data_IF_321284667246
#
_entry.id   IF_321284667246
#
_cell.length_a   1.000
_cell.length_b   1.000
_cell.length_c   1.000
_cell.angle_alpha   90.00
_cell.angle_beta   90.00
_cell.angle_gamma   90.00
#
_symmetry.space_group_name_H-M   'P 1'
#
loop_
_entity.id
_entity.type
_entity.pdbx_description
1 polymer ?
#
# COMPACT_ATOMS: atom_id res chain seq x y z
N UNK A 1 -15.84 12.93 6.82
CA UNK A 1 -14.55 13.22 6.21
C UNK A 1 -14.11 12.38 4.60
N UNK A 2 -13.86 13.37 3.99
CA UNK A 2 -13.51 13.03 2.47
C UNK A 2 -12.08 13.06 2.43
N UNK A 3 -12.11 11.94 1.05
CA UNK A 3 -10.56 12.01 0.18
C UNK A 3 -11.18 12.43 -1.32
N UNK A 4 -9.89 13.34 -1.82
CA UNK A 4 -10.40 13.79 -2.80
C UNK A 4 -8.61 13.42 -3.81
N UNK A 5 -9.01 12.14 -4.62
CA UNK A 5 -7.76 11.66 -5.47
C UNK A 5 -7.23 12.43 -6.62
N UNK A 6 -6.14 12.98 -6.87
CA UNK A 6 -5.63 13.58 -7.87
C UNK A 6 -4.73 12.62 -9.00
N UNK A 7 -4.87 12.14 -9.77
CA UNK A 7 -3.92 11.09 -10.71
C UNK A 7 -3.97 11.72 -12.10
N UNK A 8 -2.90 11.02 -12.46
CA UNK A 8 -2.82 11.68 -13.86
C UNK A 8 -1.05 12.06 -14.11
N UNK A 9 -0.95 12.13 -15.59
CA UNK A 9 0.32 12.15 -16.25
C UNK A 9 1.11 12.92 -15.31
N UNK A 10 2.21 12.90 -15.77
CA UNK A 10 3.91 14.01 -15.29
C UNK A 10 3.14 15.24 -16.11
N UNK A 11 3.33 16.28 -15.28
CA UNK A 11 3.17 17.78 -15.80
C UNK A 11 2.01 18.58 -16.31
N UNK A 12 0.88 18.16 -15.96
CA UNK A 12 -0.25 18.03 -16.05
C UNK A 12 -1.13 18.91 -15.33
N UNK A 13 -0.11 19.49 -14.40
CA UNK A 13 -0.85 20.57 -13.21
C UNK A 13 -1.41 19.64 -12.10
N UNK A 14 -1.26 18.56 -11.72
CA UNK A 14 -1.72 17.87 -10.47
C UNK A 14 -1.74 18.85 -9.28
N UNK A 15 -0.87 18.89 -8.92
CA UNK A 15 -0.21 19.45 -7.90
C UNK A 15 -1.00 20.67 -7.79
N UNK A 16 -0.58 21.81 -8.62
CA UNK A 16 -1.83 22.96 -8.79
C UNK A 16 -2.95 22.85 -8.37
N UNK A 17 -3.72 21.97 -9.07
CA UNK A 17 -5.45 21.66 -8.94
C UNK A 17 -5.17 21.14 -7.42
N UNK A 18 -4.34 20.30 -6.76
CA UNK A 18 -4.46 19.76 -5.56
C UNK A 18 -4.27 21.26 -3.86
N UNK A 19 -3.68 21.80 -4.27
CA UNK A 19 -2.42 23.16 -3.57
C UNK A 19 -4.46 23.68 -3.92
N UNK A 20 -4.86 24.39 -4.80
CA UNK A 20 -5.91 24.99 -5.44
C UNK A 20 -7.35 25.06 -4.38
N UNK A 21 -7.43 23.39 -5.21
CA UNK A 21 -8.69 22.72 -4.10
C UNK A 21 -8.81 22.80 -2.75
N UNK A 22 -7.19 22.47 -2.10
CA UNK A 22 -7.45 22.46 -0.95
C UNK A 22 -7.34 24.09 -0.30
N UNK A 23 -6.48 25.12 -0.80
CA UNK A 23 -6.97 26.36 -0.37
C UNK A 23 -8.60 26.92 -0.39
N UNK A 24 -9.00 26.20 -1.54
CA UNK A 24 -10.42 26.58 -1.36
C UNK A 24 -11.59 26.00 -0.69
N UNK A 25 -11.34 25.30 -0.31
CA UNK A 25 -12.01 24.31 0.71
C UNK A 25 -11.45 24.64 2.17
N UNK A 26 -10.65 25.05 2.67
CA UNK A 26 -9.96 25.98 3.65
C UNK A 26 -10.67 27.31 3.75
N UNK A 27 -10.34 27.90 2.70
CA UNK A 27 -11.69 29.07 2.61
C UNK A 27 -13.36 29.27 3.10
N UNK A 28 -13.51 27.64 2.93
CA UNK A 28 -14.92 27.69 2.78
C UNK A 28 -15.11 27.08 4.07
N UNK A 29 -14.13 26.86 5.45
CA UNK A 29 -14.25 26.65 6.38
C UNK A 29 -14.11 24.93 6.75
N UNK A 30 -13.74 24.25 5.73
CA UNK A 30 -13.32 22.88 5.56
C UNK A 30 -11.75 22.76 6.12
N UNK A 31 -12.19 22.25 7.13
CA UNK A 31 -10.78 21.75 7.55
C UNK A 31 -9.70 20.64 6.56
N UNK A 32 -8.59 21.51 5.91
CA UNK A 32 -8.42 20.14 5.19
C UNK A 32 -6.83 20.12 5.09
N UNK A 33 -6.42 19.18 4.85
CA UNK A 33 -5.30 18.61 4.40
C UNK A 33 -5.08 18.32 3.08
N UNK A 34 -3.75 19.17 3.03
CA UNK A 34 -3.14 18.39 1.61
C UNK A 34 -1.63 17.57 1.43
N UNK A 35 -2.18 16.40 0.92
CA UNK A 35 -0.96 15.92 1.15
C UNK A 35 0.01 15.15 -0.55
N UNK A 36 1.12 15.73 -0.48
CA UNK A 36 1.66 15.18 -1.65
C UNK A 36 2.37 13.76 -1.83
N UNK A 37 2.49 12.98 -3.03
CA UNK A 37 3.63 11.77 -2.71
C UNK A 37 4.52 12.30 -3.68
N UNK A 38 4.68 12.99 -4.71
CA UNK A 38 5.45 13.19 -5.41
C UNK A 38 7.13 13.64 -4.86
N UNK A 39 8.05 13.14 -5.07
CA UNK A 39 9.04 13.12 -4.97
C UNK A 39 9.66 14.47 -5.58
N UNK A 40 9.10 15.33 -6.07
CA UNK A 40 9.42 16.09 -6.53
C UNK A 40 9.14 18.18 -5.98
N UNK A 41 8.48 17.52 -4.43
CA UNK A 41 8.15 18.33 -3.68
C UNK A 41 7.47 19.89 -4.38
N UNK A 42 6.71 19.96 -5.04
CA UNK A 42 6.25 20.85 -5.78
C UNK A 42 5.18 21.68 -5.30
N UNK A 43 4.35 20.72 -3.86
CA UNK A 43 3.23 21.43 -2.90
C UNK A 43 4.36 22.57 -1.87
N UNK A 44 4.77 22.55 -1.93
CA UNK A 44 5.59 23.74 -1.03
C UNK A 44 5.85 24.69 -1.80
N UNK A 45 6.22 24.78 -3.17
CA UNK A 45 6.19 25.90 -4.02
C UNK A 45 4.97 26.38 -4.84
N UNK A 46 4.21 25.36 -4.62
CA UNK A 46 2.99 25.66 -5.23
C UNK A 46 1.83 26.28 -4.22
N UNK A 47 2.19 26.79 -2.71
CA UNK A 47 1.81 27.29 -1.97
C UNK A 47 2.94 28.13 -0.78
N UNK A 48 3.82 28.48 -1.63
CA UNK A 48 4.54 28.96 -0.77
C UNK A 48 5.08 29.05 0.58
N UNK A 49 4.86 27.97 1.30
CA UNK A 49 5.28 27.77 2.20
C UNK A 49 6.13 26.52 2.48
N UNK A 50 6.84 26.21 3.48
CA UNK A 50 7.34 25.07 3.88
C UNK A 50 6.24 23.63 4.22
N UNK A 51 6.40 23.01 3.09
CA UNK A 51 6.05 21.33 3.64
C UNK A 51 6.88 19.85 4.03
N UNK A 52 6.48 19.48 5.04
CA UNK A 52 7.32 18.77 5.47
C UNK A 52 6.68 17.69 5.76
N UNK A 53 7.29 16.14 6.32
CA UNK A 53 6.91 14.77 6.66
C UNK A 53 5.67 14.90 7.14
N UNK A 54 5.36 15.83 8.08
CA UNK A 54 4.35 15.98 9.28
C UNK A 54 3.40 17.09 8.52
N UNK A 55 2.20 16.89 8.83
CA UNK A 55 0.85 17.68 8.73
C UNK A 55 1.35 19.22 9.31
N UNK A 56 1.44 20.13 8.57
CA UNK A 56 1.96 21.91 9.41
C UNK A 56 0.96 22.48 8.77
N UNK A 57 0.31 23.49 9.52
CA UNK A 57 -0.78 24.14 9.41
C UNK A 57 -0.03 25.50 8.31
N UNK A 58 -0.19 25.42 7.04
CA UNK A 58 -0.02 26.40 5.99
C UNK A 58 -0.50 27.85 5.94
N UNK A 59 -1.60 27.68 6.10
CA UNK A 59 -2.77 28.58 6.68
C UNK A 59 -4.06 28.77 7.35
N UNK A 60 -4.93 29.61 7.59
CA UNK A 60 -6.27 29.36 8.26
C UNK A 60 -6.73 27.91 8.32
N UNK A 61 -6.98 26.79 8.64
CA UNK A 61 -8.18 25.85 8.42
C UNK A 61 -6.84 24.62 7.41
N UNK A 62 -6.02 25.19 6.48
CA UNK A 62 -5.33 24.36 5.83
C UNK A 62 -3.99 23.47 6.42
N UNK A 63 -3.53 22.64 5.87
CA UNK A 63 -2.81 21.78 6.29
C UNK A 63 -2.01 21.43 5.18
N UNK A 64 -0.45 21.20 5.23
CA UNK A 64 0.15 20.33 3.96
C UNK A 64 1.26 19.18 4.59
N UNK A 65 1.10 18.39 3.87
CA UNK A 65 1.94 17.21 4.13
C UNK A 65 2.38 16.87 3.03
N UNK A 66 4.16 16.49 2.91
CA UNK A 66 4.87 16.00 1.99
C UNK A 66 4.91 14.28 2.50
N UNK A 67 4.52 13.41 1.72
CA UNK A 67 4.55 12.02 2.54
C UNK A 67 5.78 11.52 1.92
N UNK A 68 6.74 11.30 2.93
CA UNK A 68 8.11 10.78 2.89
C UNK A 68 7.94 9.57 2.67
N UNK A 69 7.98 8.50 1.60
CA UNK A 69 7.88 7.55 1.75
C UNK A 69 9.50 6.55 1.97
N UNK A 70 10.35 7.60 2.06
CA UNK A 70 12.08 7.15 1.90
C UNK A 70 12.04 7.23 3.20
N UNK A 71 12.20 8.55 3.63
CA UNK A 71 12.73 8.58 5.56
C UNK A 71 11.78 7.45 5.94
N UNK A 72 10.21 7.31 6.32
CA UNK A 72 9.59 6.29 7.01
C UNK A 72 9.76 5.24 6.44
N UNK A 73 10.52 5.25 5.17
CA UNK A 73 10.55 3.65 4.35
C UNK A 73 11.56 2.98 4.93
N UNK A 74 13.07 3.56 5.29
CA UNK A 74 13.97 3.15 5.88
C UNK A 74 14.31 2.47 7.39
N UNK A 75 13.51 3.38 8.31
CA UNK A 75 12.49 2.56 9.01
C UNK A 75 11.94 1.47 9.53
N UNK A 76 10.45 1.52 9.16
CA UNK A 76 9.48 0.71 8.79
C UNK A 76 10.31 -0.42 7.84
N UNK A 77 10.67 -0.24 6.59
CA UNK A 77 11.00 -0.79 6.27
C UNK A 77 11.95 -1.56 6.33
N UNK A 78 13.08 -1.38 6.97
CA UNK A 78 14.04 -1.57 7.58
C UNK A 78 13.46 -3.02 8.89
N UNK A 79 12.44 -2.50 9.87
CA UNK A 79 11.80 -3.64 10.18
C UNK A 79 11.13 -4.49 9.69
N UNK A 80 10.67 -4.86 8.15
CA UNK A 80 10.15 -5.61 7.89
C UNK A 80 10.81 -6.20 7.01
N UNK A 81 12.08 -5.65 6.73
CA UNK A 81 13.03 -6.35 5.55
C UNK A 81 13.92 -7.31 6.64
N UNK A 82 14.18 -6.99 7.64
CA UNK A 82 14.66 -7.63 8.78
C UNK A 82 13.93 -8.76 9.35
N UNK A 83 12.75 -8.64 9.60
CA UNK A 83 11.55 -9.87 9.68
C UNK A 83 11.59 -10.99 8.42
N UNK A 84 11.21 -10.29 7.49
CA UNK A 84 11.37 -11.09 6.23
C UNK A 84 12.75 -11.97 6.39
N UNK A 85 13.97 -11.64 6.21
CA UNK A 85 15.04 -12.00 6.07
C UNK A 85 15.24 -13.40 7.13
N UNK A 86 14.78 -12.43 7.97
CA UNK A 86 14.92 -13.78 9.55
C UNK A 86 14.29 -15.19 9.26
N UNK A 87 12.58 -14.68 8.43
CA UNK A 87 11.92 -15.63 7.90
C UNK A 87 12.78 -16.89 6.96
N UNK A 88 13.29 -15.90 5.75
CA UNK A 88 13.74 -16.82 4.72
C UNK A 88 15.12 -17.33 5.59
N UNK A 89 16.04 -16.95 6.53
CA UNK A 89 17.28 -17.70 6.95
C UNK A 89 16.50 -18.95 7.46
N UNK A 90 15.31 -18.84 8.76
CA UNK A 90 15.08 -19.77 9.22
C UNK A 90 14.16 -21.16 7.95
N UNK A 91 14.14 -20.60 6.59
CA UNK A 91 13.33 -21.34 5.53
C UNK A 91 14.48 -22.09 4.67
N UNK A 92 16.29 -21.42 5.00
CA UNK A 92 17.03 -21.84 4.74
C UNK A 92 17.62 -21.20 3.29
N UNK A 93 17.28 -20.39 3.25
CA UNK A 93 17.16 -19.18 1.83
C UNK A 93 18.66 -18.55 2.03
N UNK A 94 19.88 -18.28 1.20
CA UNK A 94 20.76 -18.07 1.67
C UNK A 94 20.69 -16.09 2.17
N UNK A 95 21.47 -15.33 3.05
CA UNK A 95 20.94 -14.14 3.48
C UNK A 95 21.50 -13.22 2.30
N UNK A 96 22.23 -13.35 1.27
CA UNK A 96 22.44 -12.20 0.19
C UNK A 96 21.67 -12.39 -1.36
N UNK A 97 20.97 -13.54 -1.11
CA UNK A 97 19.76 -13.35 -1.75
C UNK A 97 19.15 -13.19 -0.80
N UNK A 98 18.57 -13.11 0.29
CA UNK A 98 17.18 -12.71 0.99
C UNK A 98 17.36 -11.29 0.90
N UNK A 99 18.55 -10.37 0.83
CA UNK A 99 18.91 -9.27 0.66
C UNK A 99 18.27 -8.60 -0.76
N UNK A 100 18.52 -8.91 -1.51
CA UNK A 100 18.27 -9.04 -2.90
C UNK A 100 16.74 -8.80 -3.62
N UNK A 101 16.56 -9.89 -2.59
CA UNK A 101 15.29 -10.56 -2.49
C UNK A 101 14.11 -9.77 -1.74
N UNK A 102 14.23 -9.00 -0.90
CA UNK A 102 13.53 -7.97 -0.20
C UNK A 102 13.39 -6.93 -0.66
N UNK A 103 14.04 -6.39 -1.70
CA UNK A 103 13.97 -5.18 -2.34
C UNK A 103 12.36 -5.21 -3.09
N UNK A 104 11.54 -4.84 -2.46
CA UNK A 104 10.48 -4.82 -3.22
C UNK A 104 9.79 -3.94 -3.93
N UNK A 105 9.44 -4.16 -5.45
CA UNK A 105 9.42 -3.27 -6.16
C UNK A 105 7.95 -2.65 -6.06
N UNK A 106 7.75 -1.21 -6.21
CA UNK A 106 6.20 -0.74 -5.12
C UNK A 106 6.04 -0.40 -3.69
N UNK A 107 7.21 -0.67 -2.70
CA UNK A 107 6.93 -0.34 -1.45
C UNK A 107 6.86 0.68 -0.55
N UNK A 108 7.26 1.80 -1.54
CA UNK A 108 7.23 3.26 -1.55
C UNK A 108 6.14 3.61 -2.11
N UNK A 109 5.57 3.21 -2.43
CA UNK A 109 4.16 3.09 -3.05
C UNK A 109 3.39 3.22 -1.98
N UNK A 110 3.55 1.43 -1.28
CA UNK A 110 2.21 0.93 -0.11
C UNK A 110 2.56 1.65 1.11
N UNK A 111 3.86 2.48 1.48
CA UNK A 111 4.14 2.74 2.21
C UNK A 111 3.46 4.49 2.57
N UNK A 112 3.38 4.82 1.19
CA UNK A 112 2.99 6.34 0.83
C UNK A 112 1.22 5.88 0.90
N UNK A 113 0.44 5.14 0.75
CA UNK A 113 -1.15 5.09 1.01
C UNK A 113 -1.34 4.43 2.42
N UNK A 114 -0.46 3.99 3.20
CA UNK A 114 -0.33 3.63 4.51
C UNK A 114 -0.51 4.84 5.33
N UNK A 115 0.29 5.98 4.89
CA UNK A 115 0.84 7.05 5.32
C UNK A 115 -0.84 7.91 5.26
N UNK A 116 -1.59 8.05 4.28
CA UNK A 116 -2.38 8.36 3.61
C UNK A 116 -3.79 7.79 4.56
N UNK A 117 -3.69 6.18 4.37
CA UNK A 117 -4.71 5.77 5.37
C UNK A 117 -4.88 5.99 6.60
N UNK A 118 -3.60 6.32 7.50
CA UNK A 118 -3.58 6.91 8.61
C UNK A 118 -4.14 7.81 9.05
N UNK A 119 -4.06 8.89 8.09
CA UNK A 119 -4.22 11.07 8.12
C UNK A 119 -5.83 10.21 7.75
N UNK A 120 -6.83 9.57 7.02
CA UNK A 120 -7.77 9.31 6.40
C UNK A 120 -8.70 8.86 7.61
N UNK A 121 -8.28 7.82 8.59
CA UNK A 121 -8.82 7.42 9.50
C UNK A 121 -8.73 7.87 11.08
N UNK A 122 -7.53 8.30 11.44
CA UNK A 122 -7.27 8.70 12.81
C UNK A 122 -6.92 10.56 12.78
N UNK A 123 -7.13 11.40 11.40
CA UNK A 123 -7.23 12.61 11.41
C UNK A 123 -7.58 13.51 11.88
N UNK A 124 -7.86 14.39 12.15
CA UNK A 124 -9.07 15.86 12.68
C UNK A 124 -9.30 15.83 11.34
N UNK A 125 -9.41 16.06 10.41
CA UNK A 125 -9.42 16.70 8.87
C UNK A 125 -11.13 16.40 8.53
N UNK A 126 -11.67 17.10 7.82
CA UNK A 126 -13.17 16.85 7.00
C UNK A 126 -12.87 16.87 5.60
N UNK A 127 -12.00 16.85 5.23
CA UNK A 127 -10.92 16.50 3.80
C UNK A 127 -9.92 16.54 3.62
N UNK A 128 -9.24 15.55 3.04
CA UNK A 128 -8.21 15.23 2.29
C UNK A 128 -7.85 15.31 1.31
N UNK A 129 -6.75 16.31 0.50
CA UNK A 129 -6.84 16.38 -0.47
C UNK A 129 -5.41 14.94 -0.82
N UNK A 130 -5.24 14.38 -2.12
CA UNK A 130 -4.38 13.76 -2.07
C UNK A 130 -3.53 13.94 -3.59
N UNK A 131 -2.60 14.70 -3.52
CA UNK A 131 -1.47 14.77 -5.12
C UNK A 131 -0.45 13.80 -4.96
N UNK A 132 -1.26 12.80 -6.27
CA UNK A 132 -0.22 11.60 -6.56
C UNK A 132 0.81 11.88 -7.45
N UNK A 133 2.09 11.04 -6.87
CA UNK A 133 3.08 11.21 -7.97
C UNK A 133 2.51 10.96 -9.38
N UNK A 134 3.27 11.09 -10.78
CA UNK A 134 2.90 10.56 -11.85
C UNK A 134 2.26 9.04 -11.92
N UNK A 135 1.41 8.43 -13.00
CA UNK A 135 0.72 7.68 -12.92
C UNK A 135 1.50 6.39 -13.78
N UNK A 136 2.70 6.49 -13.55
CA UNK A 136 3.79 5.62 -14.42
C UNK A 136 4.11 5.10 -12.97
N UNK A 137 4.18 5.60 -11.89
CA UNK A 137 4.64 4.63 -10.47
C UNK A 137 3.13 4.04 -9.59
N UNK A 138 1.77 4.68 -10.25
CA UNK A 138 0.68 4.45 -9.25
C UNK A 138 0.35 2.96 -10.26
N UNK A 139 0.80 2.81 -11.32
CA UNK A 139 0.25 1.45 -12.12
C UNK A 139 1.45 -0.20 -11.25
N UNK A 140 2.12 0.79 -10.64
CA UNK A 140 2.62 -0.47 -10.14
C UNK A 140 2.68 -1.01 -9.00
N UNK A 141 1.42 -0.17 -8.49
CA UNK A 141 -0.02 -1.14 -7.38
C UNK A 141 -0.52 -1.96 -7.88
N UNK A 142 -1.00 -2.10 -9.29
CA UNK A 142 -1.75 -2.95 -10.04
C UNK A 142 -0.89 -4.26 -10.38
N UNK A 143 0.29 -3.81 -10.36
CA UNK A 143 1.46 -5.30 -10.50
C UNK A 143 2.08 -5.70 -9.39
N UNK A 144 1.63 -5.30 -8.40
CA UNK A 144 1.84 -5.39 -6.66
C UNK A 144 1.67 -6.98 -6.43
N UNK A 145 0.42 -7.17 -6.81
CA UNK A 145 -0.13 -8.76 -6.70
C UNK A 145 0.63 -9.59 -7.17
N UNK A 146 0.90 -9.53 -8.52
CA UNK A 146 1.89 -10.20 -10.03
C UNK A 146 3.18 -10.21 -9.15
N UNK A 147 3.74 -8.86 -9.34
CA UNK A 147 5.14 -8.64 -8.41
C UNK A 147 5.34 -10.29 -6.79
N UNK A 148 4.12 -9.85 -6.20
CA UNK A 148 4.08 -10.85 -5.14
C UNK A 148 3.95 -11.80 -5.28
N UNK A 149 2.93 -12.74 -6.43
CA UNK A 149 2.99 -13.93 -6.57
C UNK A 149 4.53 -14.53 -7.38
N UNK A 150 5.07 -13.47 -8.10
CA UNK A 150 5.87 -14.42 -8.85
C UNK A 150 7.67 -14.05 -8.01
N UNK A 151 7.27 -13.63 -6.67
CA UNK A 151 8.21 -13.48 -5.57
C UNK A 151 8.07 -15.17 -4.78
N UNK A 152 7.06 -14.59 -4.21
CA UNK A 152 6.21 -16.28 -3.83
C UNK A 152 6.66 -17.39 -4.08
N UNK A 153 6.41 -17.81 -5.84
CA UNK A 153 6.60 -18.97 -6.72
C UNK A 153 7.84 -18.73 -6.86
N UNK A 154 9.46 -17.99 -6.42
CA UNK A 154 10.53 -18.18 -6.11
C UNK A 154 11.18 -18.57 -4.97
N UNK A 155 10.17 -18.01 -3.77
CA UNK A 155 10.49 -18.18 -2.45
C UNK A 155 9.99 -19.72 -1.78
N UNK A 156 8.87 -20.35 -2.51
CA UNK A 156 8.44 -21.49 -2.07
C UNK A 156 9.08 -22.62 -3.11
N UNK A 157 9.97 -23.07 -2.11
CA UNK A 157 10.56 -24.59 -2.85
C UNK A 157 9.47 -25.58 -3.51
N UNK A 158 9.56 -25.73 -4.62
CA UNK A 158 8.58 -26.88 -5.40
C UNK A 158 8.03 -28.19 -3.98
N UNK A 159 8.75 -28.51 -2.97
CA UNK A 159 8.33 -29.09 -2.09
C UNK A 159 6.57 -28.60 -1.65
N UNK A 160 6.59 -27.34 -1.38
CA UNK A 160 5.58 -26.80 -0.36
C UNK A 160 4.36 -26.79 -1.72
N UNK A 161 4.52 -26.71 -2.91
CA UNK A 161 3.45 -27.13 -3.81
C UNK A 161 2.78 -28.49 -3.75
N UNK A 162 3.80 -29.84 -3.34
CA UNK A 162 3.15 -31.08 -3.34
C UNK A 162 2.21 -30.73 -1.78
N UNK A 163 2.76 -30.18 -0.47
CA UNK A 163 2.27 -29.83 0.42
C UNK A 163 1.04 -29.12 0.50
N UNK A 164 0.73 -28.43 -0.25
CA UNK A 164 -0.79 -27.40 -0.97
C UNK A 164 -1.77 -28.38 -1.08
N UNK A 165 -0.98 -29.58 -2.26
CA UNK A 165 -1.65 -30.50 -3.37
C UNK A 165 -2.21 -31.80 -2.07
N UNK A 166 -1.58 -32.27 -1.46
CA UNK A 166 -2.01 -33.50 0.08
C UNK A 166 -2.79 -32.57 0.24
N UNK A 167 -2.58 -30.85 1.02
CA UNK A 167 -3.58 -30.73 1.94
C UNK A 167 -5.29 -30.67 1.45
N UNK A 168 -4.80 -30.48 0.23
CA UNK A 168 -6.40 -30.70 -0.77
C UNK A 168 -7.08 -31.53 -0.71
N UNK A 169 -5.82 -32.63 -0.98
CA UNK A 169 -6.39 -34.52 -0.98
C UNK A 169 -6.73 -35.19 0.62
N UNK A 170 -7.02 -34.22 1.37
CA UNK A 170 -7.34 -34.97 3.05
C UNK A 170 -8.91 -34.30 3.41
N UNK A 171 -9.50 -33.40 2.50
CA UNK A 171 -11.06 -32.99 2.79
C UNK A 171 -11.96 -33.89 2.27
N UNK A 172 -11.49 -34.79 1.41
CA UNK A 172 -12.82 -35.15 0.80
C UNK A 172 -12.62 -36.64 1.10
N UNK A 173 -13.14 -37.04 2.62
CA UNK A 173 -13.34 -38.41 3.09
C UNK A 173 -13.78 -38.75 4.33
N UNK A 174 -15.10 -38.02 4.62
CA UNK A 174 -15.52 -38.72 5.69
C UNK A 174 -17.24 -38.15 5.93
N UNK A 175 -18.30 -38.82 5.44
CA UNK A 175 -19.91 -38.69 5.85
C UNK A 175 -20.40 -39.99 5.10
N UNK A 176 -20.57 -41.09 5.40
CA UNK A 176 -21.50 -41.46 6.72
C UNK A 176 -22.34 -42.70 6.17
N UNK A 177 -22.35 -43.39 7.30
CA UNK A 177 -23.60 -44.68 7.06
C UNK A 177 -25.21 -44.70 7.41
N UNK A 178 -25.28 -45.36 6.70
CA UNK A 178 -27.19 -46.02 6.84
C UNK A 178 -27.82 -45.66 5.97
N UNK A 179 -28.79 -46.25 5.76
CA UNK A 179 -29.88 -47.26 6.14
C UNK A 179 -30.40 -48.30 4.67
N UNK A 180 -30.92 -49.36 4.79
CA UNK A 180 -31.32 -50.70 5.24
C UNK A 180 -32.92 -50.09 3.90
N UNK A 181 -33.43 -51.27 3.40
CA UNK A 181 -34.52 -51.92 2.31
C UNK A 181 -34.38 -51.14 1.32
N UNK A 182 -35.44 -51.86 0.42
CA UNK A 182 -35.87 -53.63 0.47
C UNK A 182 -36.77 -53.74 -1.17
N UNK A 183 -36.25 -55.04 -1.55
CA UNK A 183 -37.81 -55.11 -3.06
C UNK A 183 -36.77 -56.05 -3.75
N UNK A 184 -37.22 -57.66 -3.91
CA UNK A 184 -36.70 -58.20 -4.91
C UNK A 184 -38.48 -58.53 -5.30
N UNK A 185 -38.66 -59.07 -6.59
CA UNK A 185 -39.99 -59.21 -7.19
C UNK A 185 -39.69 -60.61 -7.85
N UNK A 186 -40.39 -61.65 -7.69
CA UNK A 186 -40.66 -62.31 -7.97
C UNK A 186 -41.03 -63.55 -7.11
#
# INVERSE_FOLDING_TARGET
>A
MRLLLLTGKGGVGKTTVAAATAVHAARCGVKTLVASTDAAHSLGDALAAPVGSTPTEVADGLFAQQVDARARGEQSWREVQEYLIGVLDALGVDPVAAEELTVLPGAEEVLALLEVRDQVRGGPWDLVVLDCAPTAETLRLRALPEALSRYLDRMLPAERRVLRALSAGRGAGTTGRTARRGGVPA
#
